data_IF_021224604736
#
_entry.id   IF_021224604736
#
_cell.length_a   1.000
_cell.length_b   1.000
_cell.length_c   1.000
_cell.angle_alpha   90.00
_cell.angle_beta   90.00
_cell.angle_gamma   90.00
#
_symmetry.space_group_name_H-M   'P 1'
#
loop_
_entity.id
_entity.type
_entity.pdbx_description
1 polymer ?
#
# COMPACT_ATOMS: atom_id res chain seq x y z
N UNK A 1 -15.18 -15.67 6.19
CA UNK A 1 -14.58 -14.25 5.79
C UNK A 1 -15.91 -12.95 6.24
N UNK A 2 -15.65 -12.09 7.19
CA UNK A 2 -16.53 -10.67 7.57
C UNK A 2 -16.97 -9.88 6.54
N UNK A 3 -18.31 -9.67 6.17
CA UNK A 3 -18.50 -8.91 5.14
C UNK A 3 -17.29 -7.85 4.55
N UNK A 4 -16.87 -7.30 5.40
CA UNK A 4 -15.68 -6.61 5.21
C UNK A 4 -14.37 -7.09 4.38
N UNK A 5 -14.06 -8.32 5.26
CA UNK A 5 -13.67 -8.70 4.30
C UNK A 5 -13.65 -9.41 2.83
N UNK A 6 -14.50 -9.70 2.65
CA UNK A 6 -15.07 -9.85 1.02
C UNK A 6 -15.45 -8.90 0.26
N UNK A 7 -15.49 -8.10 1.02
CA UNK A 7 -15.76 -6.66 -0.06
C UNK A 7 -13.74 -6.14 -0.09
N UNK A 8 -12.80 -7.06 0.64
CA UNK A 8 -11.93 -6.52 0.25
C UNK A 8 -11.40 -7.65 -0.83
N UNK A 9 -11.67 -8.26 -0.99
CA UNK A 9 -11.22 -9.70 -1.76
C UNK A 9 -11.85 -9.19 -3.19
N UNK A 10 -13.00 -8.30 -3.64
CA UNK A 10 -13.85 -8.35 -4.72
C UNK A 10 -13.03 -7.20 -5.14
N UNK A 11 -12.94 -6.42 -4.22
CA UNK A 11 -12.44 -4.73 -5.07
C UNK A 11 -11.30 -4.56 -5.85
N UNK A 12 -10.15 -5.16 -5.31
CA UNK A 12 -9.13 -5.24 -6.25
C UNK A 12 -9.38 -5.84 -7.97
N UNK A 13 -10.67 -6.81 -7.89
CA UNK A 13 -10.71 -7.65 -9.06
C UNK A 13 -11.27 -6.86 -9.85
N UNK A 14 -12.06 -5.92 -9.40
CA UNK A 14 -13.17 -4.65 -10.01
C UNK A 14 -12.23 -3.63 -10.45
N UNK A 15 -10.96 -3.21 -10.46
CA UNK A 15 -10.34 -2.31 -10.68
C UNK A 15 -10.16 -1.25 -9.73
N UNK A 16 -10.05 -1.60 -8.31
CA UNK A 16 -10.70 0.05 -7.26
C UNK A 16 -8.99 0.31 -6.96
N UNK A 17 -8.31 -0.73 -7.32
CA UNK A 17 -6.99 -0.59 -6.54
C UNK A 17 -6.54 0.90 -7.63
N UNK A 18 -6.56 0.48 -9.23
CA UNK A 18 -5.92 1.17 -10.09
C UNK A 18 -7.06 2.86 -10.20
N UNK A 19 -8.33 2.69 -9.98
CA UNK A 19 -8.78 4.05 -9.74
C UNK A 19 -8.32 4.82 -8.92
N UNK A 20 -7.82 4.25 -7.41
CA UNK A 20 -7.21 4.89 -6.57
C UNK A 20 -6.44 5.39 -6.28
N UNK A 21 -5.09 4.70 -7.46
CA UNK A 21 -3.68 5.51 -7.77
C UNK A 21 -3.78 6.40 -8.85
N UNK A 22 -4.73 6.19 -9.78
CA UNK A 22 -4.99 7.33 -10.67
C UNK A 22 -5.96 8.52 -10.00
N UNK A 23 -6.23 8.34 -9.08
CA UNK A 23 -7.40 9.46 -8.47
C UNK A 23 -6.70 10.17 -7.04
N UNK A 24 -5.22 9.59 -6.65
CA UNK A 24 -3.90 10.13 -6.31
C UNK A 24 -3.09 10.91 -7.34
N UNK A 25 -2.56 10.34 -8.20
CA UNK A 25 -2.29 11.34 -9.62
C UNK A 25 -3.09 12.61 -10.08
N UNK A 26 -4.01 12.50 -10.29
CA UNK A 26 -4.48 13.02 -10.42
C UNK A 26 -4.82 14.10 -9.54
N UNK A 27 -5.74 14.30 -8.51
CA UNK A 27 -5.47 14.88 -7.17
C UNK A 27 -4.21 14.87 -6.34
N UNK A 28 -3.21 14.98 -6.73
CA UNK A 28 -1.42 15.43 -6.00
C UNK A 28 -1.77 16.40 -4.96
N UNK A 29 -2.47 17.38 -5.32
CA UNK A 29 -2.53 18.68 -4.86
C UNK A 29 -4.04 18.62 -3.57
N UNK A 30 -4.45 17.45 -3.37
CA UNK A 30 -5.11 17.49 -2.49
C UNK A 30 -5.01 16.54 -1.30
N UNK A 31 -4.46 16.88 -0.51
CA UNK A 31 -3.77 16.06 0.94
C UNK A 31 -5.21 15.41 1.23
N UNK A 32 -6.31 15.41 1.90
CA UNK A 32 -7.01 14.89 2.15
C UNK A 32 -7.72 13.71 1.72
N UNK A 33 -7.70 13.92 0.23
CA UNK A 33 -7.80 12.62 -0.87
C UNK A 33 -6.55 12.29 -0.75
N UNK A 34 -5.62 12.30 -1.12
CA UNK A 34 -4.37 11.71 -1.05
C UNK A 34 -4.27 10.46 0.21
N UNK A 35 -4.56 10.93 1.45
CA UNK A 35 -4.68 10.45 2.96
C UNK A 35 -5.58 9.08 2.96
N UNK A 36 -6.81 9.49 2.31
CA UNK A 36 -7.98 8.63 2.23
C UNK A 36 -7.95 7.75 1.29
N UNK A 37 -7.05 7.96 0.22
CA UNK A 37 -6.08 6.76 -0.92
C UNK A 37 -5.56 5.72 -0.68
N UNK A 38 -4.86 6.40 0.45
CA UNK A 38 -3.64 6.17 1.06
C UNK A 38 -4.02 4.99 2.19
N UNK A 39 -5.24 5.32 2.57
CA UNK A 39 -5.93 4.63 4.08
C UNK A 39 -6.32 3.66 3.00
N UNK A 40 -7.18 3.75 1.93
CA UNK A 40 -8.10 2.58 0.62
C UNK A 40 -6.45 1.67 0.76
N UNK A 41 -5.61 1.80 0.17
CA UNK A 41 -4.36 0.98 0.38
C UNK A 41 -3.91 0.16 0.91
N UNK A 42 -3.64 0.49 2.08
CA UNK A 42 -3.46 0.33 3.26
C UNK A 42 -4.93 -0.57 4.00
N UNK A 43 -6.14 -0.83 3.78
CA UNK A 43 -7.05 -1.80 4.44
C UNK A 43 -6.76 -2.86 2.94
N UNK A 44 -7.01 -2.40 2.09
CA UNK A 44 -6.90 -3.73 0.37
C UNK A 44 -6.13 -4.58 0.80
N UNK A 45 -4.85 -3.78 1.23
CA UNK A 45 -3.14 -4.35 1.20
C UNK A 45 -3.21 -5.54 2.39
N UNK A 46 -3.78 -5.25 3.45
CA UNK A 46 -3.78 -5.89 4.31
C UNK A 46 -4.23 -7.49 3.79
N UNK A 47 -3.25 -9.08 4.44
CA UNK A 47 -3.78 -9.94 4.75
C UNK A 47 -5.08 -10.20 4.88
N UNK A 48 -6.03 -11.21 4.75
CA UNK A 48 -7.05 -11.63 4.97
C UNK A 48 -7.30 -12.33 6.21
N UNK A 49 -7.95 -11.99 7.35
CA UNK A 49 -7.94 -12.61 8.71
C UNK A 49 -6.86 -12.73 9.77
N UNK A 50 -5.74 -11.59 8.98
CA UNK A 50 -4.67 -10.81 10.04
C UNK A 50 -5.20 -10.11 10.92
N UNK A 51 -4.30 -9.97 11.77
CA UNK A 51 -4.58 -8.76 13.14
C UNK A 51 -2.86 -8.38 13.45
N UNK A 52 -3.00 -7.43 14.00
CA UNK A 52 -1.53 -6.35 14.34
C UNK A 52 -0.46 -7.57 15.16
N UNK A 53 0.31 -7.64 14.84
CA UNK A 53 1.46 -8.14 15.81
C UNK A 53 1.77 -9.58 15.41
N UNK A 54 0.15 -10.50 15.06
CA UNK A 54 0.32 -11.62 13.94
C UNK A 54 1.54 -12.20 13.89
N UNK A 55 2.51 -13.15 14.37
CA UNK A 55 3.03 -14.11 13.36
C UNK A 55 2.66 -14.07 11.75
N UNK A 56 3.64 -14.02 11.04
CA UNK A 56 3.26 -14.22 9.35
C UNK A 56 3.68 -15.68 8.56
N UNK A 57 2.55 -16.06 8.55
CA UNK A 57 2.91 -17.55 8.33
C UNK A 57 3.23 -17.67 6.85
N UNK A 58 4.46 -18.19 6.84
CA UNK A 58 5.47 -18.05 5.83
C UNK A 58 4.74 -18.52 4.89
N UNK A 59 5.13 -18.03 3.53
CA UNK A 59 4.68 -18.12 1.91
C UNK A 59 3.89 -19.52 1.54
N UNK A 60 2.29 -18.81 1.11
CA UNK A 60 1.24 -19.43 0.50
C UNK A 60 0.19 -19.80 1.43
N UNK A 61 0.14 -18.73 2.59
CA UNK A 61 -1.60 -18.80 3.14
C UNK A 61 -2.65 -18.00 1.90
N UNK A 62 -3.35 -18.32 1.87
CA UNK A 62 -4.72 -17.99 1.21
C UNK A 62 -5.05 -16.61 1.59
N UNK A 63 -4.53 -16.29 2.65
CA UNK A 63 -4.52 -14.30 3.28
C UNK A 63 -3.59 -14.06 2.62
N UNK A 64 -2.85 -14.07 1.82
CA UNK A 64 -1.52 -13.30 1.16
C UNK A 64 -2.14 -13.65 -0.40
N UNK A 65 -2.78 -14.64 -0.84
CA UNK A 65 -2.41 -14.67 -2.43
C UNK A 65 -3.26 -13.74 -3.27
N UNK A 66 -4.51 -13.20 -2.47
CA UNK A 66 -5.60 -11.71 -2.89
C UNK A 66 -4.51 -10.39 -3.02
N UNK A 67 -3.90 -10.84 -1.98
CA UNK A 67 -3.02 -8.97 -1.98
C UNK A 67 -1.65 -9.18 -3.26
N UNK A 68 -1.40 -10.41 -3.32
CA UNK A 68 -0.19 -10.48 -4.16
C UNK A 68 -0.44 -10.37 -5.63
N UNK A 69 -1.62 -10.56 -5.83
CA UNK A 69 -2.33 -10.22 -7.23
C UNK A 69 -2.04 -8.58 -7.61
N UNK A 70 -2.18 -8.00 -7.02
CA UNK A 70 -2.34 -6.21 -7.27
C UNK A 70 -1.10 -5.95 -6.57
N UNK A 71 -1.01 -6.15 -5.37
CA UNK A 71 0.17 -5.23 -5.16
C UNK A 71 1.54 -5.64 -5.36
N UNK A 72 1.94 -6.47 -5.86
CA UNK A 72 2.80 -7.00 -6.96
C UNK A 72 3.09 -6.88 -8.32
N UNK A 73 1.13 -6.86 -9.00
CA UNK A 73 1.37 -6.67 -10.41
C UNK A 73 2.28 -5.21 -10.98
N UNK A 74 3.50 -5.16 -11.56
CA UNK A 74 4.29 -3.98 -11.96
C UNK A 74 3.19 -3.06 -12.70
N UNK A 75 2.02 -3.72 -13.48
CA UNK A 75 0.57 -2.48 -14.16
C UNK A 75 0.10 -1.99 -13.30
N UNK A 76 -0.13 -2.29 -12.37
CA UNK A 76 -0.96 -1.39 -11.05
C UNK A 76 0.30 -0.70 -10.68
N UNK A 77 1.32 -0.87 -10.49
CA UNK A 77 2.34 0.32 -10.16
C UNK A 77 2.27 0.50 -8.68
N UNK A 78 1.36 -0.31 -7.80
CA UNK A 78 1.11 0.68 -6.26
C UNK A 78 2.59 1.08 -5.71
N UNK A 79 3.71 0.31 -5.76
CA UNK A 79 4.89 0.45 -5.18
C UNK A 79 5.67 1.87 -5.43
N UNK A 80 5.42 2.20 -6.83
CA UNK A 80 5.78 3.38 -7.37
C UNK A 80 5.12 4.68 -7.20
N UNK A 81 3.81 4.61 -7.28
CA UNK A 81 2.80 5.22 -6.46
C UNK A 81 2.65 5.93 -5.19
N UNK A 82 2.85 5.13 -4.35
CA UNK A 82 3.30 5.31 -2.80
C UNK A 82 4.42 5.89 -2.70
N UNK A 83 5.66 5.26 -3.08
CA UNK A 83 6.98 6.31 -2.82
C UNK A 83 7.04 7.74 -3.57
N UNK A 84 6.28 7.88 -4.92
CA UNK A 84 6.27 8.76 -5.21
C UNK A 84 5.50 9.77 -4.69
N UNK A 85 4.69 9.56 -3.83
CA UNK A 85 3.43 10.31 -2.68
C UNK A 85 4.53 10.71 -1.67
N UNK A 86 5.48 9.86 -1.27
CA UNK A 86 6.19 9.93 0.20
C UNK A 86 7.04 11.46 -0.83
N UNK A 87 7.75 10.82 -1.54
CA UNK A 87 8.68 11.77 -2.49
C UNK A 87 8.15 13.67 -2.12
N UNK A 88 6.59 13.06 -2.42
CA UNK A 88 6.11 14.47 -3.02
C UNK A 88 5.67 15.66 -1.41
N UNK A 89 5.12 15.15 -0.95
CA UNK A 89 4.86 14.76 0.70
C UNK A 89 5.21 15.09 1.75
N UNK A 90 7.01 15.19 1.49
CA UNK A 90 7.69 15.24 2.67
C UNK A 90 7.53 15.89 3.95
N UNK A 91 7.19 17.28 3.92
CA UNK A 91 6.49 17.91 5.18
C UNK A 91 4.77 17.47 5.33
N UNK A 92 4.19 16.16 5.03
CA UNK A 92 2.99 16.30 5.45
C UNK A 92 2.95 15.05 6.38
N UNK A 93 2.72 15.44 7.74
CA UNK A 93 2.76 14.04 8.46
C UNK A 93 1.89 13.29 8.53
N UNK A 94 0.82 13.42 8.32
CA UNK A 94 -0.74 13.27 8.03
C UNK A 94 -0.73 12.21 6.53
N UNK A 95 0.06 12.15 5.90
CA UNK A 95 0.00 11.50 4.73
C UNK A 95 1.38 10.54 4.44
N UNK A 96 2.54 10.94 5.21
CA UNK A 96 3.67 10.03 5.24
C UNK A 96 3.53 8.76 6.75
N UNK A 97 2.66 9.34 7.32
CA UNK A 97 2.07 7.94 8.20
C UNK A 97 1.70 7.19 7.62
N UNK A 98 0.28 7.33 6.90
CA UNK A 98 -0.14 6.21 6.25
C UNK A 98 0.08 5.65 4.91
N UNK A 99 1.20 6.56 4.48
CA UNK A 99 2.18 5.34 3.34
C UNK A 99 3.13 5.22 4.05
N UNK A 100 3.69 4.78 5.06
CA UNK A 100 4.34 4.58 5.84
C UNK A 100 3.82 2.64 6.31
N UNK A 101 2.54 3.31 6.42
CA UNK A 101 1.31 2.00 7.01
C UNK A 101 1.19 1.22 5.29
N UNK A 102 1.27 2.05 4.25
CA UNK A 102 1.25 1.16 2.95
C UNK A 102 2.52 0.16 2.19
N UNK A 103 3.44 0.82 3.16
CA UNK A 103 4.90 0.13 3.14
C UNK A 103 4.65 -1.02 3.31
N UNK A 104 4.76 -1.23 4.93
CA UNK A 104 4.46 -2.35 5.97
C UNK A 104 3.72 -3.79 5.38
N UNK A 105 2.45 -2.97 4.24
CA UNK A 105 1.96 -4.03 3.76
C UNK A 105 2.18 -4.19 2.94
N UNK A 106 2.88 -3.83 1.56
CA UNK A 106 3.54 -3.92 0.33
C UNK A 106 4.92 -4.21 0.27
N UNK A 107 5.72 -4.39 2.11
CA UNK A 107 6.94 -5.35 2.36
C UNK A 107 6.55 -6.81 2.80
N UNK A 108 4.86 -7.10 2.84
CA UNK A 108 5.16 -8.56 3.53
C UNK A 108 5.26 -9.42 1.77
N UNK A 109 5.44 -8.82 1.00
CA UNK A 109 5.75 -9.33 -0.99
C UNK A 109 7.48 -9.59 -1.08
N UNK A 110 8.21 -10.67 -1.40
CA UNK A 110 9.47 -10.25 -1.47
C UNK A 110 9.90 -9.66 -2.46
N UNK A 111 8.97 -9.68 -3.66
CA UNK A 111 9.28 -8.87 -5.05
C UNK A 111 9.14 -6.96 -4.47
N UNK A 112 8.37 -6.70 -3.88
CA UNK A 112 8.07 -5.77 -3.48
C UNK A 112 9.00 -4.75 -2.55
N UNK A 113 10.16 -6.22 -2.03
CA UNK A 113 11.02 -5.56 -0.68
C UNK A 113 12.39 -5.31 -1.90
N UNK A 114 12.18 -6.04 -2.80
CA UNK A 114 13.68 -5.91 -3.89
C UNK A 114 13.15 -4.32 -4.44
N UNK A 115 12.13 -4.00 -4.91
CA UNK A 115 11.58 -2.70 -5.38
C UNK A 115 11.48 -1.70 -4.48
N UNK A 116 11.35 -1.55 -3.21
CA UNK A 116 11.70 -0.83 -2.45
C UNK A 116 12.86 -0.43 -2.33
N UNK A 117 14.03 -1.71 -1.87
CA UNK A 117 15.44 -1.29 -1.41
C UNK A 117 15.99 -0.31 -2.75
N UNK A 118 15.62 -0.91 -4.35
CA UNK A 118 15.94 0.01 -5.27
C UNK A 118 15.32 1.63 -5.31
N UNK A 119 14.41 1.69 -4.84
CA UNK A 119 13.86 2.88 -4.81
C UNK A 119 14.27 3.60 -3.74
N UNK A 120 15.40 3.51 -2.79
CA UNK A 120 15.40 4.05 -1.38
C UNK A 120 14.72 4.76 -0.60
N UNK A 121 13.16 3.42 -0.17
CA UNK A 121 12.61 3.73 0.34
C UNK A 121 12.82 3.82 1.84
N UNK A 122 13.96 3.21 2.49
CA UNK A 122 14.64 3.71 4.05
C UNK A 122 15.27 4.87 4.23
N UNK A 123 15.91 5.20 3.00
CA UNK A 123 16.45 6.76 3.06
C UNK A 123 15.28 7.89 3.30
N UNK A 124 14.18 7.92 2.18
CA UNK A 124 13.04 8.60 2.68
C UNK A 124 12.21 8.38 3.74
N UNK A 125 12.45 7.44 4.54
CA UNK A 125 12.26 7.62 6.19
C UNK A 125 12.58 7.77 6.63
N UNK A 126 13.89 7.58 6.74
CA UNK A 126 14.87 8.51 7.67
C UNK A 126 15.14 10.17 7.51
N UNK A 127 14.96 10.55 6.15
CA UNK A 127 14.55 12.40 5.75
C UNK A 127 13.35 12.34 6.12
N UNK A 128 12.03 11.60 6.23
CA UNK A 128 11.06 12.35 6.65
C UNK A 128 10.87 12.24 8.33
N UNK A 129 11.86 11.84 9.40
CA UNK A 129 11.70 11.78 10.66
C UNK A 129 12.49 12.75 11.02
N UNK A 130 13.17 13.58 10.01
CA UNK A 130 14.05 14.90 10.52
C UNK A 130 13.65 16.31 10.14
#
# INVERSE_FOLDING_TARGET
LSLNEAVRQILPVLGAVDLVIVSMKIHYLNQALIENALWTLVILGRPLGSFEGSPFPHRMSTSISHVSQFMSDPGVGVVAAVVDTIRNNTANPGVLAKAFWAIVNLSLLDCNKQTLVELQVIRLIVKSMV
#
